data_IF_499741334984
#
_entry.id   IF_499741334984
#
_cell.length_a   1.000
_cell.length_b   1.000
_cell.length_c   1.000
_cell.angle_alpha   90.00
_cell.angle_beta   90.00
_cell.angle_gamma   90.00
#
_symmetry.space_group_name_H-M   'P 1'
#
loop_
_entity.id
_entity.type
_entity.pdbx_description
1 polymer ?
#
# COMPACT_ATOMS: atom_id res chain seq x y z
N UNK A 1 15.69 2.38 -6.51
CA UNK A 1 16.05 3.11 -6.61
C UNK A 1 17.33 3.21 -5.97
N UNK A 2 17.34 3.58 -4.53
CA UNK A 2 18.58 3.86 -4.41
C UNK A 2 19.82 3.21 -4.69
N UNK A 3 20.01 1.98 -5.47
CA UNK A 3 21.08 1.36 -5.82
C UNK A 3 21.74 2.24 -7.53
N UNK A 4 20.77 2.81 -7.80
CA UNK A 4 20.90 3.33 -9.06
C UNK A 4 21.42 5.20 -8.69
N UNK A 5 21.23 5.13 -7.38
CA UNK A 5 21.39 6.46 -7.14
C UNK A 5 22.84 6.84 -6.42
N UNK A 6 23.17 5.82 -5.46
CA UNK A 6 24.65 5.34 -5.14
C UNK A 6 25.64 5.62 -6.08
N UNK A 7 25.02 4.93 -7.23
CA UNK A 7 26.50 5.13 -8.50
C UNK A 7 26.76 6.13 -9.29
N UNK A 8 25.67 7.42 -8.65
CA UNK A 8 26.17 8.93 -9.28
C UNK A 8 27.50 9.13 -8.14
N UNK A 9 27.76 8.59 -7.21
CA UNK A 9 29.14 9.05 -6.62
C UNK A 9 30.42 8.80 -7.60
N UNK A 10 30.61 7.65 -8.56
CA UNK A 10 31.11 7.76 -9.75
C UNK A 10 31.34 9.22 -10.39
N UNK A 11 30.05 9.49 -10.90
CA UNK A 11 30.71 10.56 -11.34
C UNK A 11 30.41 11.78 -10.60
N UNK A 12 30.26 12.36 -9.35
CA UNK A 12 30.89 12.81 -8.42
C UNK A 12 32.35 13.35 -8.74
N UNK A 13 32.90 12.10 -8.49
CA UNK A 13 34.49 11.84 -8.25
C UNK A 13 35.08 12.14 -9.69
N UNK A 14 34.06 11.79 -10.95
CA UNK A 14 34.90 12.16 -12.27
C UNK A 14 34.92 13.34 -12.80
N UNK A 15 33.87 14.05 -11.83
CA UNK A 15 33.38 15.39 -12.46
C UNK A 15 32.69 15.69 -13.91
N UNK A 16 31.95 14.46 -14.27
CA UNK A 16 32.21 14.11 -15.91
C UNK A 16 30.74 12.72 -15.88
N UNK A 17 29.93 12.77 -16.10
CA UNK A 17 29.13 11.62 -17.05
C UNK A 17 29.39 11.28 -18.24
N UNK A 18 29.57 10.03 -18.55
CA UNK A 18 29.88 9.54 -19.91
C UNK A 18 29.52 8.22 -20.13
N UNK A 19 29.19 8.24 -21.59
CA UNK A 19 28.29 7.00 -22.29
C UNK A 19 29.32 5.50 -22.29
N UNK A 20 28.45 4.72 -22.01
CA UNK A 20 29.31 3.24 -21.58
C UNK A 20 29.07 1.99 -20.90
N UNK A 21 28.97 1.20 -20.27
CA UNK A 21 28.53 -0.32 -20.19
C UNK A 21 28.27 0.42 -18.42
N UNK A 22 28.76 1.15 -17.65
CA UNK A 22 28.13 2.03 -16.25
C UNK A 22 27.16 2.48 -16.50
N UNK A 23 27.26 2.88 -17.34
CA UNK A 23 25.53 3.97 -17.64
C UNK A 23 24.89 3.36 -17.90
N UNK A 24 24.55 2.23 -18.95
CA UNK A 24 24.03 1.70 -18.95
C UNK A 24 23.74 0.33 -17.84
N UNK A 25 24.15 -0.02 -17.31
CA UNK A 25 23.77 -0.91 -16.06
C UNK A 25 23.34 0.57 -14.81
N UNK A 26 23.83 1.72 -14.86
CA UNK A 26 22.77 2.44 -13.98
C UNK A 26 21.27 2.89 -14.53
N UNK A 27 21.28 3.26 -15.60
CA UNK A 27 19.95 3.42 -16.09
C UNK A 27 19.13 2.03 -16.15
N UNK A 28 19.65 1.11 -16.36
CA UNK A 28 18.83 -0.33 -15.99
C UNK A 28 17.82 -0.11 -14.64
N UNK A 29 19.16 0.00 -13.61
CA UNK A 29 18.86 -0.47 -12.24
C UNK A 29 18.01 0.89 -12.11
N UNK A 30 17.83 1.97 -12.35
CA UNK A 30 17.23 2.95 -12.01
C UNK A 30 16.31 2.95 -12.82
N UNK A 31 15.36 2.76 -13.84
CA UNK A 31 14.37 2.58 -14.36
C UNK A 31 13.44 0.90 -14.05
N UNK A 32 14.28 -0.11 -13.50
CA UNK A 32 13.27 -1.10 -13.29
C UNK A 32 13.26 -0.52 -11.44
N UNK A 33 13.93 -0.30 -11.13
CA UNK A 33 13.81 0.79 -9.42
C UNK A 33 12.66 1.79 -9.67
N UNK A 34 12.56 2.31 -10.58
CA UNK A 34 11.42 3.75 -10.62
C UNK A 34 10.22 3.36 -10.67
N UNK A 35 9.91 2.52 -12.22
CA UNK A 35 8.95 1.66 -12.66
C UNK A 35 7.94 0.45 -11.74
N UNK A 36 9.17 -0.26 -11.09
CA UNK A 36 8.86 -1.67 -11.05
C UNK A 36 7.87 -0.84 -9.14
N UNK A 37 8.33 0.15 -8.51
CA UNK A 37 7.72 0.91 -7.61
C UNK A 37 6.64 1.75 -7.72
N UNK A 38 6.38 1.87 -8.63
CA UNK A 38 5.27 2.66 -8.91
C UNK A 38 3.89 1.56 -9.35
N UNK A 39 4.63 0.08 -9.92
CA UNK A 39 3.83 -0.46 -10.64
C UNK A 39 3.13 -1.51 -8.96
N UNK A 40 4.29 -1.66 -8.65
CA UNK A 40 3.76 -2.46 -7.03
C UNK A 40 2.95 -1.40 -6.04
N UNK A 41 3.23 -0.05 -6.22
CA UNK A 41 2.36 0.92 -5.46
C UNK A 41 1.16 0.85 -5.99
N UNK A 42 0.58 0.73 -7.20
CA UNK A 42 -0.81 0.53 -8.11
C UNK A 42 -1.44 -0.58 -7.42
N UNK A 43 -0.47 -1.69 -7.57
CA UNK A 43 -0.87 -3.15 -7.51
C UNK A 43 -1.56 -3.50 -5.59
N UNK A 44 -1.29 -2.67 -4.61
CA UNK A 44 -1.05 -2.58 -3.50
C UNK A 44 -2.17 -1.45 -3.06
N UNK A 45 -2.35 -0.70 -4.04
CA UNK A 45 -3.97 0.25 -4.23
C UNK A 45 -5.18 -0.56 -4.06
N UNK A 46 -4.88 -0.96 -5.48
CA UNK A 46 -6.34 -1.45 -5.66
C UNK A 46 -6.33 -3.01 -5.18
N UNK A 47 -5.10 -3.53 -4.69
CA UNK A 47 -5.54 -4.64 -3.87
C UNK A 47 -6.48 -4.30 -2.51
N UNK A 48 -5.96 -3.11 -1.64
CA UNK A 48 -6.51 -2.41 -0.57
C UNK A 48 -7.99 -1.88 -0.71
N UNK A 49 -7.89 -1.33 -1.85
CA UNK A 49 -9.54 -0.90 -2.55
C UNK A 49 -10.38 -2.29 -2.36
N UNK A 50 -9.90 -2.76 -3.19
CA UNK A 50 -10.49 -4.55 -3.58
C UNK A 50 -11.34 -4.89 -1.98
N UNK A 51 -10.13 -5.23 -1.54
CA UNK A 51 -10.42 -6.02 0.72
C UNK A 51 -11.07 -5.25 0.77
N UNK A 52 -11.45 -3.68 1.09
CA UNK A 52 -11.77 -3.19 1.74
C UNK A 52 -13.37 -2.83 1.42
N UNK A 53 -13.62 -2.92 0.47
CA UNK A 53 -14.80 -2.66 -0.13
C UNK A 53 -15.32 -4.03 -0.09
N UNK A 54 -14.82 -5.24 -0.36
CA UNK A 54 -15.48 -6.51 0.23
C UNK A 54 -15.83 -7.11 1.82
N UNK A 55 -14.82 -6.57 2.59
CA UNK A 55 -14.94 -6.84 3.60
C UNK A 55 -16.27 -5.54 4.67
N UNK A 56 -16.31 -4.57 4.11
CA UNK A 56 -17.35 -3.54 4.25
C UNK A 56 -18.98 -4.18 3.61
N UNK A 57 -18.81 -4.88 2.27
CA UNK A 57 -19.87 -5.72 2.30
C UNK A 57 -20.30 -6.77 3.19
N UNK A 58 -19.48 -6.90 4.21
CA UNK A 58 -19.28 -8.54 4.94
C UNK A 58 -19.25 -9.63 3.66
N UNK A 59 -18.62 -9.92 2.14
CA UNK A 59 -18.30 -10.56 1.30
C UNK A 59 -17.31 -11.75 2.04
N UNK A 60 -17.37 -13.00 1.99
CA UNK A 60 -16.14 -13.81 2.10
C UNK A 60 -15.05 -13.69 1.86
N UNK A 61 -13.87 -13.61 2.25
CA UNK A 61 -12.39 -13.63 1.98
C UNK A 61 -12.17 -14.24 0.77
N UNK A 62 -11.03 -14.29 -0.35
CA UNK A 62 -11.44 -15.26 -1.76
C UNK A 62 -10.52 -16.12 -0.82
N UNK A 63 -10.53 -17.39 -1.22
CA UNK A 63 -9.80 -18.56 -1.11
C UNK A 63 -8.53 -18.44 -1.77
N UNK A 64 -8.56 -18.08 -2.85
CA UNK A 64 -6.95 -17.63 -3.35
C UNK A 64 -6.19 -16.20 -3.63
N UNK A 65 -6.57 -15.17 -2.49
CA UNK A 65 -6.43 -14.02 -2.61
C UNK A 65 -4.76 -13.82 -2.77
N UNK A 66 -3.95 -14.42 -1.97
CA UNK A 66 -2.30 -14.51 -1.71
C UNK A 66 -2.23 -15.15 -2.87
N UNK A 67 -2.26 -15.79 -3.43
CA UNK A 67 -2.26 -16.56 -5.19
C UNK A 67 -2.51 -15.16 -6.28
N UNK A 68 -3.34 -15.07 -6.14
CA UNK A 68 -3.68 -13.69 -7.18
C UNK A 68 -2.85 -12.55 -6.95
N UNK A 69 -1.94 -12.40 -5.54
CA UNK A 69 -1.30 -11.09 -5.42
C UNK A 69 -0.49 -11.24 -5.97
N UNK A 70 0.69 -12.66 -5.37
CA UNK A 70 1.59 -13.34 -5.83
C UNK A 70 1.90 -13.45 -7.41
N UNK A 71 0.66 -13.79 -7.89
CA UNK A 71 0.97 -14.11 -9.22
C UNK A 71 0.89 -12.48 -9.93
N UNK A 72 0.05 -11.61 -9.68
CA UNK A 72 0.32 -9.70 -10.37
C UNK A 72 1.36 -9.24 -10.05
N UNK A 73 2.16 -9.37 -8.85
CA UNK A 73 3.26 -9.01 -8.80
C UNK A 73 4.38 -9.33 -9.09
N UNK A 74 4.19 -10.98 -8.99
CA UNK A 74 5.51 -11.78 -10.19
C UNK A 74 5.06 -11.16 -11.54
N UNK A 75 4.16 -11.12 -12.33
CA UNK A 75 3.71 -10.61 -13.81
C UNK A 75 4.41 -9.03 -13.97
N UNK A 76 3.97 -8.46 -12.91
CA UNK A 76 4.67 -6.74 -12.77
C UNK A 76 6.45 -6.80 -13.02
N UNK A 77 7.20 -7.71 -12.51
CA UNK A 77 8.12 -7.65 -12.46
C UNK A 77 8.96 -8.20 -13.35
N UNK A 78 8.05 -9.68 -14.39
CA UNK A 78 8.30 -10.01 -15.31
C UNK A 78 8.19 -8.79 -16.28
N UNK A 79 7.14 -8.19 -16.62
CA UNK A 79 6.90 -7.16 -17.63
C UNK A 79 7.95 -6.01 -17.59
N UNK A 80 8.58 -5.37 -16.55
CA UNK A 80 9.62 -4.52 -16.48
C UNK A 80 10.64 -5.10 -16.91
N UNK A 81 10.96 -6.23 -16.16
CA UNK A 81 12.41 -6.63 -16.51
C UNK A 81 12.69 -7.45 -18.16
N UNK A 82 11.56 -7.63 -18.94
CA UNK A 82 11.36 -7.84 -20.39
C UNK A 82 11.60 -6.55 -21.49
N UNK A 83 10.32 -5.74 -20.97
CA UNK A 83 10.54 -4.49 -21.58
C UNK A 83 11.91 -3.45 -21.47
N UNK A 84 12.88 -3.21 -19.92
CA UNK A 84 13.90 -3.30 -19.68
C UNK A 84 14.96 -4.02 -21.12
N UNK A 85 15.25 -5.31 -20.94
CA UNK A 85 15.94 -6.15 -21.45
C UNK A 85 15.59 -5.93 -23.29
N UNK A 86 14.45 -6.18 -23.52
CA UNK A 86 14.00 -6.03 -25.13
C UNK A 86 14.84 -4.59 -25.23
N UNK A 87 14.23 -3.45 -25.11
CA UNK A 87 14.72 -1.92 -25.35
C UNK A 87 16.13 -1.80 -25.32
N UNK A 88 16.87 -2.09 -24.45
CA UNK A 88 18.47 -2.41 -24.06
C UNK A 88 19.00 -3.18 -25.58
N UNK A 89 18.09 -3.99 -25.56
CA UNK A 89 18.87 -5.02 -26.96
C UNK A 89 18.89 -4.59 -27.92
N UNK A 90 17.61 -4.06 -28.45
CA UNK A 90 17.33 -3.87 -29.53
C UNK A 90 17.97 -2.47 -29.76
N UNK A 91 18.00 -1.20 -29.41
CA UNK A 91 18.62 -0.14 -29.54
C UNK A 91 20.00 -0.06 -29.24
N UNK A 92 20.70 -0.93 -28.51
CA UNK A 92 22.20 -0.70 -28.14
C UNK A 92 22.50 -1.35 -30.06
N UNK A 93 23.23 -0.55 -30.47
CA UNK A 93 24.04 -1.07 -31.79
C UNK A 93 25.14 -0.44 -32.22
N UNK A 94 26.52 -0.66 -31.68
CA UNK A 94 27.90 -0.18 -31.64
C UNK A 94 28.21 1.10 -30.61
N UNK A 95 28.38 2.07 -31.06
CA UNK A 95 28.22 3.31 -30.09
C UNK A 95 27.15 3.88 -29.84
N UNK A 96 26.14 3.56 -30.27
CA UNK A 96 24.96 4.60 -29.66
C UNK A 96 23.93 3.37 -28.44
N UNK A 97 24.17 3.97 -27.50
CA UNK A 97 23.63 3.03 -26.43
C UNK A 97 22.60 3.68 -26.00
N UNK A 98 21.15 3.08 -26.01
CA UNK A 98 19.71 2.91 -25.38
C UNK A 98 19.59 3.91 -24.19
N UNK A 99 20.86 4.03 -23.13
CA UNK A 99 21.05 5.10 -22.08
C UNK A 99 22.26 6.07 -22.26
N UNK A 100 21.83 7.08 -22.01
CA UNK A 100 22.52 8.03 -21.94
C UNK A 100 22.71 8.96 -21.18
N UNK A 101 23.80 10.05 -20.88
CA UNK A 101 23.79 10.95 -19.96
C UNK A 101 22.87 12.26 -20.28
N UNK A 102 21.83 11.78 -19.27
CA UNK A 102 20.84 13.15 -19.06
C UNK A 102 20.53 13.89 -17.94
N UNK A 103 22.13 15.29 -18.14
CA UNK A 103 22.22 16.54 -17.13
C UNK A 103 23.30 14.94 -15.98
N UNK A 104 22.60 14.93 -14.98
CA UNK A 104 23.84 14.58 -13.89
C UNK A 104 23.43 12.89 -13.52
N UNK A 105 23.02 12.03 -14.25
CA UNK A 105 22.68 10.66 -14.41
C UNK A 105 22.63 10.05 -15.78
N UNK A 106 23.08 8.54 -16.08
CA UNK A 106 22.34 8.04 -16.52
C UNK A 106 21.12 7.21 -16.96
N UNK A 107 19.87 7.77 -17.86
CA UNK A 107 18.70 7.27 -18.29
C UNK A 107 18.39 7.42 -19.70
N UNK A 108 17.48 6.23 -20.14
CA UNK A 108 16.72 5.99 -21.50
C UNK A 108 17.29 7.52 -22.62
N UNK A 109 17.84 7.75 -23.62
CA UNK A 109 17.80 8.67 -24.56
C UNK A 109 16.98 9.61 -25.14
N UNK A 110 17.29 11.11 -24.94
CA UNK A 110 16.32 11.81 -25.24
C UNK A 110 15.71 11.57 -26.77
N UNK A 111 16.70 10.68 -27.75
CA UNK A 111 16.19 10.21 -28.91
C UNK A 111 14.48 8.91 -28.90
N UNK A 112 14.58 8.34 -27.94
CA UNK A 112 13.76 7.78 -27.57
C UNK A 112 12.52 8.11 -26.75
N UNK A 113 11.99 9.31 -26.94
CA UNK A 113 10.85 9.43 -26.51
C UNK A 113 9.54 8.99 -25.92
N UNK A 114 9.09 8.04 -26.94
CA UNK A 114 8.40 6.84 -26.48
C UNK A 114 8.56 6.04 -25.77
N UNK A 115 9.75 5.14 -26.04
CA UNK A 115 10.45 4.87 -24.77
C UNK A 115 10.68 5.32 -23.31
N UNK A 116 10.89 7.07 -23.24
CA UNK A 116 10.74 7.33 -21.64
C UNK A 116 9.38 6.80 -21.55
N UNK A 117 7.87 7.50 -21.86
CA UNK A 117 7.08 7.30 -21.98
C UNK A 117 6.31 6.07 -21.35
N UNK A 118 6.53 5.13 -22.18
CA UNK A 118 6.38 3.62 -22.02
C UNK A 118 6.83 2.78 -21.42
N UNK A 119 8.02 3.18 -20.97
CA UNK A 119 8.84 2.25 -19.73
C UNK A 119 8.67 2.99 -18.46
N UNK A 120 8.45 4.25 -18.42
CA UNK A 120 8.41 4.83 -16.87
C UNK A 120 7.39 5.99 -16.66
N UNK A 121 7.15 7.17 -17.52
CA UNK A 121 6.35 7.80 -17.29
C UNK A 121 4.84 7.67 -17.44
N UNK A 122 4.29 6.76 -17.88
CA UNK A 122 2.86 6.35 -18.14
C UNK A 122 2.24 5.50 -16.48
N UNK A 123 3.72 4.91 -16.31
CA UNK A 123 3.10 3.98 -15.29
C UNK A 123 2.68 4.98 -13.87
N UNK A 124 4.37 5.94 -13.87
CA UNK A 124 4.18 7.12 -12.55
C UNK A 124 3.04 7.78 -12.74
N UNK A 125 2.27 8.15 -13.87
CA UNK A 125 0.80 9.27 -13.78
C UNK A 125 -0.22 8.21 -13.63
N UNK A 126 -0.57 6.54 -13.95
CA UNK A 126 -1.58 6.00 -13.71
C UNK A 126 -1.19 5.18 -12.12
N UNK A 127 0.14 5.11 -11.78
CA UNK A 127 0.09 4.95 -10.61
C UNK A 127 -0.48 6.18 -9.45
N UNK A 128 -0.05 7.62 -9.52
CA UNK A 128 -0.74 8.56 -9.00
C UNK A 128 -2.21 8.88 -9.11
N UNK A 129 -2.57 8.72 -9.94
CA UNK A 129 -4.48 9.02 -10.75
C UNK A 129 -5.11 7.52 -9.97
N UNK A 130 -4.28 6.39 -10.01
CA UNK A 130 -5.53 5.41 -9.64
C UNK A 130 -4.98 5.51 -8.31
N UNK A 131 -3.89 5.14 -7.70
CA UNK A 131 -4.02 5.86 -6.19
C UNK A 131 -4.99 6.67 -5.47
N UNK A 132 -4.85 7.93 -6.04
CA UNK A 132 -6.48 8.78 -6.22
C UNK A 132 -7.69 8.61 -6.15
N UNK A 133 -7.90 8.07 -7.03
CA UNK A 133 -8.84 7.03 -7.40
C UNK A 133 -9.75 5.99 -5.98
N UNK A 134 -8.73 5.06 -6.21
CA UNK A 134 -8.65 4.45 -4.83
C UNK A 134 -8.98 4.95 -3.95
N UNK A 135 -8.45 5.86 -3.05
CA UNK A 135 -8.10 6.35 -1.56
C UNK A 135 -9.64 7.28 -1.21
N UNK A 136 -10.10 7.87 -3.07
CA UNK A 136 -11.45 8.46 -2.28
C UNK A 136 -12.50 8.27 -1.59
N UNK A 137 -12.94 6.72 -2.30
CA UNK A 137 -13.93 6.73 -2.00
C UNK A 137 -13.53 5.94 -0.45
N UNK A 138 -12.41 5.56 -0.34
CA UNK A 138 -12.20 4.55 1.38
C UNK A 138 -12.21 5.61 1.77
N UNK A 139 -11.57 7.06 2.05
CA UNK A 139 -11.37 8.15 2.74
C UNK A 139 -13.01 8.41 3.44
N UNK A 140 -14.17 8.74 2.28
CA UNK A 140 -15.40 8.94 2.66
C UNK A 140 -15.68 7.54 3.20
N UNK A 141 -15.64 6.32 2.98
CA UNK A 141 -16.03 5.47 3.52
C UNK A 141 -15.34 5.21 5.16
N UNK A 142 -14.62 5.53 5.73
CA UNK A 142 -13.49 5.94 6.39
C UNK A 142 -14.31 6.83 7.40
N UNK A 143 -14.97 7.94 6.93
CA UNK A 143 -15.30 9.11 7.74
C UNK A 143 -16.97 8.51 7.85
N UNK A 144 -17.52 7.51 7.54
CA UNK A 144 -18.92 6.97 7.47
C UNK A 144 -19.80 7.87 6.59
N UNK A 145 -19.29 8.50 5.63
CA UNK A 145 -20.54 9.56 4.79
C UNK A 145 -20.69 8.55 3.60
N UNK A 146 -20.03 7.32 3.33
CA UNK A 146 -20.90 6.69 2.14
C UNK A 146 -20.98 4.98 2.98
N UNK A 147 -22.14 4.28 2.50
CA UNK A 147 -22.46 2.95 2.71
C UNK A 147 -22.23 2.56 1.53
N UNK A 148 -21.70 0.77 1.34
CA UNK A 148 -21.57 0.28 -0.11
C UNK A 148 -22.83 -0.03 0.04
N UNK A 149 -23.36 -0.42 -0.97
CA UNK A 149 -25.33 -1.18 -1.38
C UNK A 149 -25.02 -2.03 -1.58
N UNK A 150 -25.94 -3.36 -1.22
CA UNK A 150 -25.79 -4.60 -1.26
C UNK A 150 -25.85 -5.33 -2.26
N UNK A 151 -26.30 -4.28 -3.17
CA UNK A 151 -26.18 -5.55 -4.60
C UNK A 151 -25.38 -4.76 -5.64
N UNK A 152 -24.51 -3.52 -5.58
CA UNK A 152 -23.89 -3.59 -6.86
C UNK A 152 -22.73 -2.47 -5.80
N UNK A 153 -21.24 -2.80 -5.95
CA UNK A 153 -19.74 -3.01 -5.52
C UNK A 153 -19.92 -1.28 -6.09
N UNK A 154 -20.45 -0.98 -7.12
CA UNK A 154 -20.00 0.95 -7.58
C UNK A 154 -20.85 2.02 -7.31
N UNK A 155 -22.17 1.14 -6.62
CA UNK A 155 -23.09 2.01 -6.15
C UNK A 155 -22.67 2.38 -4.84
N UNK A 156 -22.44 3.86 -4.48
CA UNK A 156 -22.33 4.47 -3.00
C UNK A 156 -23.62 5.04 -2.94
N UNK A 157 -24.03 5.06 -1.75
CA UNK A 157 -24.80 5.69 -0.74
C UNK A 157 -24.53 6.55 -0.13
N UNK A 158 -24.81 7.92 -0.17
CA UNK A 158 -23.61 9.27 0.48
C UNK A 158 -25.25 9.40 1.62
N UNK A 159 -24.93 8.68 2.55
CA UNK A 159 -25.85 9.49 3.92
C UNK A 159 -25.54 10.54 4.36
N UNK A 160 -25.99 11.52 4.16
CA UNK A 160 -25.91 13.10 5.10
C UNK A 160 -26.36 12.66 6.08
N UNK A 161 -25.51 12.89 7.43
CA UNK A 161 -25.39 12.84 8.54
C UNK A 161 -26.03 12.52 9.57
N UNK A 162 -26.80 11.22 9.75
CA UNK A 162 -27.43 10.98 11.22
C UNK A 162 -27.24 9.12 11.71
N UNK A 163 -26.93 8.57 10.60
CA UNK A 163 -26.45 7.20 11.05
C UNK A 163 -25.18 6.87 11.38
N UNK A 164 -24.26 6.96 12.36
CA UNK A 164 -23.56 6.19 12.60
C UNK A 164 -23.45 4.70 12.82
N UNK A 165 -23.14 4.35 11.39
CA UNK A 165 -23.35 2.99 10.77
C UNK A 165 -22.54 2.74 11.79
N UNK A 166 -23.17 1.62 12.59
CA UNK A 166 -22.84 0.74 13.59
C UNK A 166 -22.54 -0.72 12.75
N UNK A 167 -21.70 -0.72 12.62
CA UNK A 167 -21.14 -2.48 12.23
C UNK A 167 -20.93 -3.36 12.91
N UNK A 168 -21.59 -4.12 13.76
CA UNK A 168 -21.56 -4.76 15.25
C UNK A 168 -20.95 -5.96 14.90
N UNK A 169 -19.71 -6.10 15.13
CA UNK A 169 -18.82 -6.82 15.14
C UNK A 169 -17.68 -6.69 16.33
N UNK A 170 -17.09 -7.38 17.37
CA UNK A 170 -16.75 -7.35 18.51
C UNK A 170 -14.96 -5.87 17.91
N UNK A 171 -15.72 -4.77 18.00
CA UNK A 171 -14.31 -3.66 17.92
C UNK A 171 -14.00 -3.80 15.97
N UNK A 172 -15.27 -3.17 15.43
CA UNK A 172 -14.93 -2.78 14.28
C UNK A 172 -14.24 -1.32 13.51
N UNK A 173 -14.04 -0.57 14.56
CA UNK A 173 -13.38 0.76 14.43
C UNK A 173 -11.91 0.89 14.14
N UNK A 174 -11.40 -0.41 14.87
CA UNK A 174 -9.99 -0.81 14.54
C UNK A 174 -9.40 -0.98 13.44
N UNK A 175 -10.20 -2.07 12.88
CA UNK A 175 -9.72 -2.66 11.57
C UNK A 175 -9.35 -1.24 10.85
N UNK A 176 -11.00 -0.35 10.66
CA UNK A 176 -11.29 0.54 9.26
C UNK A 176 -9.76 1.42 10.17
N UNK A 177 -9.55 1.58 11.27
CA UNK A 177 -8.69 2.85 11.22
C UNK A 177 -7.50 2.41 11.15
N UNK A 178 -6.97 0.99 11.39
CA UNK A 178 -5.73 0.53 10.37
C UNK A 178 -5.65 0.90 9.46
N UNK A 179 -6.95 -0.36 8.58
CA UNK A 179 -6.57 -0.09 6.83
C UNK A 179 -6.73 1.26 6.61
N UNK A 180 -7.07 2.47 7.11
CA UNK A 180 -6.63 3.60 6.91
C UNK A 180 -5.00 4.14 7.58
N UNK A 181 -4.49 3.87 8.10
CA UNK A 181 -3.32 4.58 8.66
C UNK A 181 -2.32 4.00 7.31
N UNK A 182 -2.91 2.48 6.93
CA UNK A 182 -2.19 1.65 6.21
C UNK A 182 -2.02 2.61 4.64
N UNK A 183 -3.16 3.34 3.80
CA UNK A 183 -3.30 4.33 2.96
C UNK A 183 -2.36 5.88 3.17
N UNK A 184 -1.74 5.79 4.57
CA UNK A 184 -0.86 6.82 4.24
C UNK A 184 0.11 6.67 3.26
N UNK A 185 0.68 5.74 2.83
CA UNK A 185 2.02 4.38 2.22
C UNK A 185 1.38 5.20 0.65
N UNK A 186 0.47 5.47 0.01
CA UNK A 186 0.55 5.79 -1.12
C UNK A 186 0.22 7.38 -1.60
N UNK A 187 -0.06 8.15 -0.28
CA UNK A 187 -0.45 9.66 -0.15
C UNK A 187 1.25 10.16 -0.71
N UNK A 188 1.79 9.82 0.28
CA UNK A 188 3.50 10.05 0.17
C UNK A 188 3.94 9.91 -0.91
N UNK A 189 3.49 8.55 -1.70
CA UNK A 189 4.29 8.44 -2.97
C UNK A 189 4.17 9.69 -3.64
N UNK A 190 2.47 9.81 -3.84
CA UNK A 190 1.92 11.08 -4.60
C UNK A 190 2.75 12.53 -4.40
N UNK A 191 2.54 12.33 -3.19
CA UNK A 191 3.35 13.45 -2.57
C UNK A 191 4.64 14.22 -2.99
N UNK A 192 5.42 12.72 -2.81
CA UNK A 192 7.02 13.38 -3.83
C UNK A 192 6.54 13.26 -5.29
N UNK A 193 5.90 12.21 -5.64
CA UNK A 193 6.22 12.24 -6.80
C UNK A 193 5.82 13.22 -8.20
N UNK A 194 4.93 14.20 -7.56
CA UNK A 194 4.06 15.28 -8.20
C UNK A 194 5.17 16.06 -8.05
N UNK A 195 5.73 16.73 -7.43
CA UNK A 195 6.99 17.73 -7.64
C UNK A 195 8.00 17.41 -8.38
N UNK A 196 8.41 16.25 -8.76
CA UNK A 196 9.48 15.70 -9.29
C UNK A 196 8.90 15.47 -11.08
N UNK A 197 7.82 15.07 -11.21
CA UNK A 197 7.29 15.06 -12.39
C UNK A 197 6.81 16.45 -13.45
N UNK A 198 6.64 17.55 -12.30
CA UNK A 198 6.11 18.69 -12.25
C UNK A 198 7.98 19.23 -12.79
N UNK A 199 9.08 19.07 -12.26
CA UNK A 199 10.45 20.09 -12.52
C UNK A 199 10.69 18.63 -13.53
N UNK A 200 10.53 17.61 -14.10
CA UNK A 200 10.89 17.25 -15.02
C UNK A 200 10.29 17.54 -16.32
N UNK A 201 8.92 17.89 -16.68
CA UNK A 201 8.57 18.24 -17.43
C UNK A 201 9.00 19.65 -17.91
N UNK A 202 8.94 20.92 -16.63
CA UNK A 202 9.76 22.19 -17.15
C UNK A 202 10.99 22.11 -17.50
N UNK A 203 11.88 21.09 -17.60
CA UNK A 203 13.57 21.16 -17.72
C UNK A 203 13.63 20.31 -18.70
N UNK A 204 12.27 20.15 -20.04
CA UNK A 204 12.41 19.51 -21.19
C UNK A 204 13.07 18.25 -21.19
N UNK A 205 12.80 17.28 -20.08
CA UNK A 205 13.72 16.10 -20.15
C UNK A 205 14.90 16.11 -20.03
N UNK A 206 15.39 17.23 -19.47
CA UNK A 206 17.21 17.67 -19.46
C UNK A 206 17.62 18.40 -20.51
N UNK A 207 16.98 19.53 -21.40
CA UNK A 207 17.49 19.80 -22.73
C UNK A 207 17.78 21.65 -22.88
N UNK A 208 16.97 22.32 -21.46
CA UNK A 208 17.01 23.40 -21.60
C UNK A 208 17.36 24.36 -20.66
N UNK A 209 17.82 23.99 -18.85
CA UNK A 209 17.67 24.91 -17.99
C UNK A 209 18.26 25.29 -17.13
N UNK A 210 19.92 25.82 -17.14
CA UNK A 210 20.76 25.72 -16.05
C UNK A 210 19.98 26.25 -14.81
N UNK A 211 18.54 27.14 -15.19
CA UNK A 211 18.44 27.36 -13.15
C UNK A 211 17.37 26.46 -12.82
N UNK A 212 17.07 24.98 -13.45
CA UNK A 212 16.22 24.19 -13.36
C UNK A 212 16.64 23.19 -12.39
N UNK A 213 18.77 23.46 -12.99
CA UNK A 213 19.27 22.08 -12.37
C UNK A 213 19.23 21.89 -10.93
N UNK A 214 19.11 22.59 -10.26
CA UNK A 214 19.23 22.49 -8.24
C UNK A 214 18.01 22.01 -7.81
N UNK A 215 16.90 22.78 -8.45
CA UNK A 215 15.77 22.11 -8.32
C UNK A 215 15.33 20.83 -8.66
N UNK A 216 15.84 19.92 -9.71
CA UNK A 216 15.77 18.96 -10.63
C UNK A 216 16.33 17.84 -9.48
N UNK A 217 17.72 18.34 -9.21
CA UNK A 217 18.61 17.73 -8.37
C UNK A 217 17.96 17.46 -6.57
N UNK A 218 17.66 18.52 -5.83
CA UNK A 218 16.61 18.44 -4.93
C UNK A 218 15.55 17.46 -5.18
N UNK A 219 14.23 18.05 -5.85
CA UNK A 219 13.78 16.86 -6.42
C UNK A 219 13.74 15.62 -6.64
N UNK A 220 14.65 14.96 -7.11
CA UNK A 220 15.31 13.59 -7.35
C UNK A 220 16.18 13.30 -6.25
N UNK A 221 16.82 13.84 -5.51
CA UNK A 221 17.22 13.71 -3.90
C UNK A 221 16.05 13.27 -3.08
N UNK A 222 15.16 13.67 -2.91
CA UNK A 222 13.49 13.76 -1.97
C UNK A 222 13.15 12.24 -2.48
N UNK A 223 13.33 11.80 -4.46
CA UNK A 223 12.72 10.91 -4.41
C UNK A 223 13.49 9.96 -3.93
N UNK A 224 14.93 9.84 -4.23
CA UNK A 224 15.57 9.01 -3.57
C UNK A 224 15.53 8.23 -2.72
N UNK A 225 15.07 9.35 -1.41
CA UNK A 225 14.72 8.64 -0.08
C UNK A 225 13.35 8.13 0.35
N UNK A 226 12.80 8.10 -0.85
CA UNK A 226 11.25 7.27 -0.45
C UNK A 226 11.01 6.06 -0.01
N UNK A 227 12.11 5.15 -0.23
CA UNK A 227 12.34 4.12 0.02
C UNK A 227 12.33 4.07 1.94
N UNK A 228 13.48 5.10 2.12
CA UNK A 228 13.32 5.13 3.58
C UNK A 228 12.63 5.73 4.50
N UNK A 229 11.79 6.67 3.94
CA UNK A 229 10.30 7.32 4.19
C UNK A 229 9.36 6.07 4.36
N UNK A 230 9.25 5.51 3.17
CA UNK A 230 8.39 4.36 3.16
C UNK A 230 8.37 3.21 4.14
N UNK A 231 9.60 2.73 4.72
CA UNK A 231 10.29 1.90 5.86
C UNK A 231 9.71 2.48 6.93
N UNK A 232 10.01 3.76 7.57
CA UNK A 232 10.39 4.14 8.50
C UNK A 232 8.52 4.76 8.38
N UNK A 233 7.79 5.03 7.35
CA UNK A 233 6.54 4.71 7.79
C UNK A 233 5.49 3.01 8.18
N UNK A 234 5.94 2.51 7.49
CA UNK A 234 5.93 0.99 7.91
C UNK A 234 6.04 0.69 9.32
N UNK A 235 7.42 1.10 9.65
CA UNK A 235 7.38 0.91 11.26
C UNK A 235 7.27 1.37 11.95
N UNK A 236 7.22 3.19 11.92
CA UNK A 236 5.81 3.83 12.65
C UNK A 236 4.55 3.51 12.81
N UNK A 237 3.82 3.28 11.63
CA UNK A 237 2.55 2.59 11.52
C UNK A 237 2.27 1.25 12.45
N UNK A 238 3.36 0.86 12.21
CA UNK A 238 3.60 -0.71 13.24
C UNK A 238 3.37 -0.75 14.26
N UNK A 239 4.09 0.00 14.72
CA UNK A 239 4.64 0.49 16.44
C UNK A 239 3.68 1.08 16.75
N UNK A 240 2.96 1.94 16.13
CA UNK A 240 1.32 2.01 16.95
C UNK A 240 0.37 1.37 16.42
N UNK A 241 0.38 0.27 15.86
CA UNK A 241 -0.41 -1.02 16.02
C UNK A 241 -0.02 -1.85 17.13
N UNK A 242 1.20 -2.29 17.39
CA UNK A 242 1.97 -3.12 18.39
C UNK A 242 1.33 -2.63 19.68
N UNK A 243 1.41 -1.19 19.89
CA UNK A 243 1.55 -0.55 21.04
C UNK A 243 -0.27 -0.57 21.61
N UNK A 244 -0.74 -0.16 20.63
CA UNK A 244 -2.84 -0.02 20.79
C UNK A 244 -2.85 -1.71 21.15
N UNK A 245 -2.35 -3.03 20.27
CA UNK A 245 -3.02 -3.85 21.20
C UNK A 245 -2.66 -4.14 22.60
N UNK A 246 -0.91 -3.74 22.56
CA UNK A 246 -0.31 -3.43 24.02
C UNK A 246 -0.86 -2.89 24.98
N UNK A 247 -1.39 -1.82 24.68
CA UNK A 247 -2.39 -1.52 25.77
C UNK A 247 -3.90 -1.76 25.84
N UNK A 248 -4.26 -3.03 25.65
CA UNK A 248 -5.81 -3.52 25.85
C UNK A 248 -5.32 -4.50 26.52
N UNK A 249 -4.33 -5.33 26.71
CA UNK A 249 -4.15 -6.88 27.36
C UNK A 249 -3.69 -6.03 28.66
N UNK A 250 -4.36 -4.72 28.97
CA UNK A 250 -4.58 -4.65 30.25
C UNK A 250 -5.09 -4.76 31.35
N UNK A 251 -6.52 -5.18 30.17
CA UNK A 251 -7.68 -5.44 31.46
C UNK A 251 -7.79 -7.00 31.38
N UNK A 252 -6.90 -7.11 32.33
CA UNK A 252 -7.24 -8.91 33.18
C UNK A 252 -8.78 -8.81 33.62
N UNK A 253 -10.02 -9.16 33.02
CA UNK A 253 -11.10 -9.81 34.00
C UNK A 253 -10.51 -9.96 35.50
N UNK A 254 -10.93 -8.90 36.56
CA UNK A 254 -11.17 -8.90 37.88
C UNK A 254 -11.55 -10.24 38.41
N UNK A 255 -10.77 -11.66 38.36
CA UNK A 255 -11.12 -12.25 38.92
C UNK A 255 -10.87 -12.30 40.42
N UNK A 256 -11.36 -11.23 41.37
CA UNK A 256 -11.30 -10.94 42.15
C UNK A 256 -12.39 -10.65 42.75
N UNK A 257 -13.70 -11.04 41.78
CA UNK A 257 -15.19 -11.01 42.08
C UNK A 257 -15.63 -12.55 42.38
N UNK A 258 -14.88 -13.75 41.66
CA UNK A 258 -15.34 -15.16 42.46
C UNK A 258 -14.97 -15.48 43.14
N UNK A 259 -14.26 -14.85 43.96
CA UNK A 259 -13.29 -15.60 45.23
C UNK A 259 -14.24 -15.03 46.82
N UNK A 260 -14.84 -14.55 46.45
CA UNK A 260 -15.80 -13.85 47.61
C UNK A 260 -16.93 -14.39 47.99
N UNK A 261 -17.70 -15.17 47.40
CA UNK A 261 -19.13 -15.54 47.63
C UNK A 261 -18.76 -17.08 47.79
N UNK A 262 -17.94 -17.37 48.51
CA UNK A 262 -17.99 -18.67 49.00
C UNK A 262 -17.47 -19.48 50.41
N UNK A 263 -17.45 -18.03 51.12
CA UNK A 263 -17.18 -18.70 53.06
C UNK A 263 -18.37 -17.93 53.65
N UNK A 264 -19.50 -18.02 53.32
CA UNK A 264 -21.04 -18.27 54.05
C UNK A 264 -21.57 -19.37 54.08
N UNK A 265 -21.72 -20.29 54.86
CA UNK A 265 -22.88 -21.51 54.91
C UNK A 265 -23.45 -22.45 54.30
N UNK A 266 -22.42 -23.35 54.53
CA UNK A 266 -22.58 -24.94 54.83
C UNK A 266 -22.90 -25.79 55.41
N UNK A 267 -24.60 -25.53 56.03
CA UNK A 267 -25.08 -26.68 56.82
C UNK A 267 -26.08 -27.61 55.81
N UNK A 268 -25.08 -28.78 56.11
CA UNK A 268 -26.15 -30.31 55.88
C UNK A 268 -27.47 -30.26 56.27
N UNK A 269 -28.12 -30.64 55.07
CA UNK A 269 -29.45 -31.84 56.01
C UNK A 269 -30.19 -32.57 54.43
N UNK A 270 -29.73 -33.84 55.13
CA UNK A 270 -30.59 -35.00 53.89
C UNK A 270 -31.68 -35.12 53.90
N UNK A 271 -32.50 -35.18 53.02
CA UNK A 271 -33.74 -36.32 52.96
C UNK A 271 -33.87 -36.61 51.14
N UNK A 272 -33.60 -37.78 51.09
CA UNK A 272 -34.58 -39.08 50.64
C UNK A 272 -36.01 -38.42 49.78
N UNK A 273 -35.59 -39.36 48.98
CA UNK A 273 -36.92 -39.80 47.80
C UNK A 273 -38.02 -40.18 48.43
N UNK A 274 -39.23 -40.31 47.95
CA UNK A 274 -39.63 -42.25 47.84
C UNK A 274 -40.73 -41.91 46.59
N UNK A 275 -40.53 -43.60 46.07
CA UNK A 275 -41.01 -44.23 44.68
C UNK A 275 -42.22 -44.25 44.84
N UNK A 276 -42.84 -44.44 43.75
CA UNK A 276 -44.26 -45.36 43.22
C UNK A 276 -45.22 -45.43 44.29
N UNK A 277 -46.35 -45.61 44.17
CA UNK A 277 -47.37 -46.50 42.86
C UNK A 277 -48.96 -46.01 42.95
N UNK A 278 -49.63 -46.26 42.29
CA UNK A 278 -51.17 -46.27 41.73
C UNK A 278 -52.21 -45.67 42.06
N UNK A 279 -53.02 -45.18 41.49
CA UNK A 279 -54.74 -45.75 42.08
C UNK A 279 -55.46 -44.69 40.99
N UNK A 280 -55.86 -45.74 39.06
CA UNK A 280 -57.27 -45.60 38.55
C UNK A 280 -58.27 -45.27 39.84
N UNK A 281 -59.82 -44.75 39.38
CA UNK A 281 -60.43 -45.00 38.42
C UNK A 281 -61.41 -43.70 38.22
N UNK A 282 -61.33 -43.56 36.86
CA UNK A 282 -62.69 -43.81 36.12
C UNK A 282 -64.45 -42.84 36.27
N UNK A 283 -64.41 -42.84 34.64
CA UNK A 283 -65.70 -42.25 34.65
C UNK A 283 -66.22 -40.66 35.32
N UNK A 284 -66.92 -39.57 34.09
CA UNK A 284 -67.76 -39.11 32.95
C UNK A 284 -67.43 -38.83 32.02
#
# INVERSE_FOLDING_TARGET
MSLGRVTDIKWIYQGKVQTGGFCTAQGVIQQLGETGSALTTLTIAIHIFVVVMRRSRNDQPLKYEHIITCAVVSLTWLFITLFVAISVSVHTHGFTFYEQPVGFWCWISNQHKAEQYAGQYIWVWVTVFGSFLAYTPLFLLARGNITIDETHWWRFKIERGESRVQIQINDPDDWRRRSIEMLAYPLVFAAITLPVSVVRWRSGFGNTLPHLATATFVTEFIYSLSGTLNVLLLVFTHSKLLRSQGGRSGLTPDITGILAENSQGQRMSLRLLPRTTDLLPSDV
#
